data_IF_459157810144
#
_entry.id   IF_459157810144
#
_cell.length_a   1.000
_cell.length_b   1.000
_cell.length_c   1.000
_cell.angle_alpha   90.00
_cell.angle_beta   90.00
_cell.angle_gamma   90.00
#
_symmetry.space_group_name_H-M   'P 1'
#
loop_
_entity.id
_entity.type
_entity.pdbx_description
1 polymer ?
#
# COMPACT_ATOMS: atom_id res chain seq x y z
N UNK A 1 15.13 -4.35 -13.53
CA UNK A 1 14.62 -5.46 -12.85
C UNK A 1 13.45 -6.40 -13.79
N UNK A 2 13.37 -7.53 -13.24
CA UNK A 2 12.91 -8.70 -14.26
C UNK A 2 11.82 -9.34 -13.40
N UNK A 3 10.54 -9.21 -13.75
CA UNK A 3 9.48 -9.79 -13.41
C UNK A 3 8.94 -11.56 -14.27
N UNK A 4 8.04 -12.46 -13.45
CA UNK A 4 7.37 -13.52 -13.86
C UNK A 4 6.12 -12.93 -13.61
N UNK A 5 5.15 -13.32 -14.65
CA UNK A 5 3.83 -13.80 -14.36
C UNK A 5 3.18 -14.57 -14.16
N UNK A 6 2.70 -15.19 -13.36
CA UNK A 6 2.00 -16.86 -12.98
C UNK A 6 0.60 -16.43 -12.98
N UNK A 7 0.03 -16.61 -14.23
CA UNK A 7 -1.47 -17.18 -14.15
C UNK A 7 -2.21 -18.58 -14.04
N UNK A 8 -0.98 -19.33 -13.58
CA UNK A 8 -1.53 -21.11 -13.71
C UNK A 8 -0.55 -21.43 -14.70
N UNK A 9 -1.55 -21.58 -15.83
CA UNK A 9 -1.66 -22.36 -17.30
C UNK A 9 -0.55 -21.37 -17.99
N UNK A 10 -0.48 -19.92 -17.85
CA UNK A 10 0.50 -19.49 -18.54
C UNK A 10 1.35 -18.14 -17.38
N UNK A 11 2.98 -18.58 -18.18
CA UNK A 11 3.81 -18.04 -17.54
C UNK A 11 4.44 -16.54 -18.35
N UNK A 12 4.73 -15.30 -18.28
CA UNK A 12 5.20 -14.41 -18.66
C UNK A 12 6.49 -14.41 -18.63
N UNK A 13 7.94 -13.69 -18.80
CA UNK A 13 8.89 -13.30 -18.31
C UNK A 13 8.95 -11.63 -19.08
N UNK A 14 9.34 -10.67 -17.97
CA UNK A 14 9.41 -9.48 -18.83
C UNK A 14 10.18 -8.70 -18.09
N UNK A 15 10.43 -7.37 -18.82
CA UNK A 15 11.31 -6.44 -18.10
C UNK A 15 10.10 -5.61 -16.93
N UNK A 16 10.33 -5.61 -15.93
CA UNK A 16 9.22 -4.67 -15.06
C UNK A 16 9.51 -3.11 -15.79
N UNK A 17 10.45 -2.67 -16.07
CA UNK A 17 10.07 -1.22 -16.93
C UNK A 17 9.96 -0.86 -18.05
N UNK A 18 10.32 -1.38 -18.94
CA UNK A 18 9.09 -1.67 -20.37
C UNK A 18 7.82 -2.46 -20.70
N UNK A 19 7.69 -3.50 -19.55
CA UNK A 19 7.08 -4.25 -20.00
C UNK A 19 7.09 -5.52 -20.96
N UNK A 20 7.72 -5.37 -21.50
CA UNK A 20 8.48 -6.75 -22.65
C UNK A 20 8.98 -7.33 -22.48
N UNK A 21 7.84 -8.84 -23.51
CA UNK A 21 8.97 -9.73 -23.20
C UNK A 21 10.27 -10.20 -23.03
N UNK A 22 10.74 -10.85 -22.71
CA UNK A 22 12.27 -11.71 -22.74
C UNK A 22 12.45 -13.01 -23.23
N UNK A 23 12.03 -12.50 -24.31
CA UNK A 23 11.84 -14.21 -25.52
C UNK A 23 12.82 -15.18 -25.35
N UNK A 24 12.90 -16.05 -24.85
CA UNK A 24 13.82 -16.99 -25.22
C UNK A 24 15.37 -17.12 -23.24
N UNK A 25 14.78 -16.54 -22.70
CA UNK A 25 15.25 -16.11 -21.68
C UNK A 25 14.70 -16.98 -20.52
N UNK A 26 15.46 -17.58 -19.31
CA UNK A 26 14.34 -18.52 -18.59
C UNK A 26 14.71 -17.55 -17.35
N UNK A 27 13.66 -17.70 -15.91
CA UNK A 27 13.36 -17.14 -15.07
C UNK A 27 14.21 -17.88 -14.05
N UNK A 28 15.06 -17.61 -12.91
CA UNK A 28 16.00 -18.59 -11.93
C UNK A 28 15.29 -19.44 -11.50
N UNK A 29 15.52 -20.89 -11.10
CA UNK A 29 14.35 -21.55 -10.57
C UNK A 29 13.98 -21.60 -9.61
N UNK A 30 14.61 -20.73 -8.48
CA UNK A 30 13.78 -19.77 -6.94
C UNK A 30 12.57 -19.82 -7.66
N UNK A 31 12.63 -18.85 -8.50
CA UNK A 31 11.47 -17.34 -8.92
C UNK A 31 10.54 -18.73 -9.20
N UNK A 32 10.62 -19.67 -10.35
CA UNK A 32 9.15 -19.98 -11.06
C UNK A 32 9.00 -20.90 -9.98
N UNK A 33 9.98 -21.96 -9.03
CA UNK A 33 9.30 -22.29 -7.86
C UNK A 33 8.29 -21.48 -7.16
N UNK A 34 8.92 -20.43 -6.59
CA UNK A 34 7.68 -19.65 -5.95
C UNK A 34 6.61 -18.65 -6.71
N UNK A 35 6.51 -18.76 -7.70
CA UNK A 35 5.57 -18.79 -8.67
C UNK A 35 4.34 -20.01 -8.36
N UNK A 36 5.25 -20.94 -8.97
CA UNK A 36 4.06 -22.24 -9.18
C UNK A 36 3.63 -22.71 -7.68
N UNK A 37 4.34 -22.91 -6.67
CA UNK A 37 4.37 -23.94 -5.58
C UNK A 37 2.94 -23.40 -4.77
N UNK A 38 2.40 -21.57 -4.36
CA UNK A 38 1.13 -21.31 -4.10
C UNK A 38 0.49 -20.13 -4.99
N UNK A 39 -0.35 -20.60 -5.73
CA UNK A 39 -1.24 -19.74 -6.52
C UNK A 39 -1.73 -19.03 -5.81
N UNK A 40 -1.62 -17.63 -5.89
CA UNK A 40 -2.56 -16.70 -5.03
C UNK A 40 -4.68 -17.02 -5.10
N UNK A 41 -5.30 -17.07 -3.81
CA UNK A 41 -6.20 -17.77 -3.73
C UNK A 41 -7.81 -16.17 -4.18
N UNK A 42 -6.99 -15.46 -4.11
CA UNK A 42 -7.43 -13.85 -4.21
C UNK A 42 -7.99 -13.20 -2.85
N UNK A 43 -8.26 -11.97 -3.72
CA UNK A 43 -7.80 -10.64 -2.48
C UNK A 43 -9.29 -10.73 -1.43
N UNK A 44 -10.24 -11.15 -1.78
CA UNK A 44 -11.58 -11.84 -0.63
C UNK A 44 -11.60 -13.28 -0.41
N UNK A 45 -10.73 -14.29 -0.74
CA UNK A 45 -10.33 -15.29 -0.23
C UNK A 45 -10.16 -15.27 1.42
N UNK A 46 -10.33 -15.88 2.43
CA UNK A 46 -9.94 -16.19 3.48
C UNK A 46 -8.95 -16.81 3.81
N UNK A 47 -8.44 -17.47 3.00
CA UNK A 47 -6.77 -17.94 2.57
C UNK A 47 -5.88 -17.46 2.19
N UNK A 48 -6.23 -15.87 1.61
CA UNK A 48 -5.54 -14.65 1.53
C UNK A 48 -4.58 -14.42 2.43
N UNK A 49 -4.78 -14.36 3.81
CA UNK A 49 -3.71 -14.38 4.88
C UNK A 49 -2.57 -15.84 4.70
N UNK A 50 -3.27 -16.94 5.05
CA UNK A 50 -2.32 -17.69 4.67
C UNK A 50 -1.31 -17.99 3.76
N UNK A 51 -1.87 -17.71 2.55
CA UNK A 51 -0.80 -17.44 1.11
C UNK A 51 0.01 -16.65 1.30
N UNK A 52 -0.11 -15.03 2.44
CA UNK A 52 1.39 -14.55 2.47
C UNK A 52 1.88 -15.10 3.29
N UNK A 53 1.42 -15.99 4.30
CA UNK A 53 2.07 -16.55 5.51
C UNK A 53 3.34 -17.86 5.26
N UNK A 54 2.51 -18.63 4.11
CA UNK A 54 3.32 -19.27 3.46
C UNK A 54 4.03 -19.01 2.52
N UNK A 55 4.23 -18.12 1.80
CA UNK A 55 4.98 -17.43 0.69
C UNK A 55 6.31 -16.66 1.76
N UNK A 56 6.07 -16.28 2.75
CA UNK A 56 7.04 -15.75 3.29
C UNK A 56 7.98 -16.73 4.12
N UNK A 57 7.50 -17.78 4.50
CA UNK A 57 8.16 -18.71 4.92
C UNK A 57 8.96 -19.50 3.70
N UNK A 58 8.55 -19.65 2.84
CA UNK A 58 9.26 -19.80 1.71
C UNK A 58 10.14 -19.00 1.33
N UNK A 59 10.38 -17.58 1.30
CA UNK A 59 11.19 -16.99 1.10
C UNK A 59 11.81 -17.12 2.40
N UNK A 60 11.87 -17.21 3.75
CA UNK A 60 13.08 -17.41 4.55
C UNK A 60 13.70 -18.76 3.98
N UNK A 61 12.99 -19.87 3.94
CA UNK A 61 13.88 -20.76 3.56
C UNK A 61 14.40 -20.94 2.28
N UNK A 62 14.08 -20.32 1.30
CA UNK A 62 14.56 -20.95 0.28
C UNK A 62 15.62 -19.49 -0.47
N UNK A 63 15.41 -18.20 0.22
CA UNK A 63 15.95 -17.20 -0.40
C UNK A 63 16.87 -16.51 1.13
N UNK A 64 16.92 -16.94 2.29
CA UNK A 64 17.33 -16.02 3.71
C UNK A 64 17.28 -14.97 3.90
N UNK A 65 16.76 -14.19 3.45
CA UNK A 65 16.68 -12.39 3.67
C UNK A 65 17.22 -12.32 4.77
N UNK A 66 17.68 -10.71 4.70
CA UNK A 66 17.73 -10.54 5.99
C UNK A 66 17.09 -9.23 6.63
N UNK A 67 16.01 -8.59 5.70
CA UNK A 67 14.78 -8.30 5.77
C UNK A 67 13.81 -8.92 4.87
N UNK A 68 12.59 -9.01 5.83
CA UNK A 68 11.70 -10.11 5.21
C UNK A 68 10.41 -8.91 5.35
N UNK A 69 9.66 -8.49 3.70
CA UNK A 69 8.39 -7.68 4.47
C UNK A 69 7.50 -8.65 3.99
N UNK A 70 6.33 -8.55 4.96
CA UNK A 70 4.63 -9.60 4.64
C UNK A 70 3.61 -8.63 4.77
N UNK A 71 2.62 -8.15 3.75
CA UNK A 71 1.85 -7.35 4.16
C UNK A 71 0.74 -8.46 3.94
N UNK A 72 -0.04 -7.91 5.26
CA UNK A 72 -1.47 -8.68 4.88
C UNK A 72 -2.90 -7.69 5.04
N UNK A 73 -3.42 -8.33 3.58
CA UNK A 73 -4.14 -7.05 3.39
C UNK A 73 -6.58 -7.34 3.24
N UNK A 74 -5.74 -8.57 3.88
CA UNK A 74 -7.16 -9.41 4.05
C UNK A 74 -8.39 -8.45 4.92
N UNK A 75 -7.90 -7.92 5.96
CA UNK A 75 -9.03 -7.11 6.66
C UNK A 75 -9.24 -5.87 6.40
N UNK A 76 -8.68 -5.15 5.17
CA UNK A 76 -8.97 -4.25 4.61
C UNK A 76 -9.90 -4.32 3.27
N UNK A 77 -9.58 -5.92 2.48
CA UNK A 77 -10.42 -6.18 1.80
C UNK A 77 -12.18 -6.47 1.84
N UNK A 78 -11.95 -6.74 3.33
CA UNK A 78 -13.84 -7.09 4.07
C UNK A 78 -14.39 -5.77 3.28
N UNK A 79 -14.00 -4.42 3.43
CA UNK A 79 -14.51 -3.55 2.76
C UNK A 79 -15.90 -3.53 1.38
N UNK A 80 -15.52 -4.58 0.49
CA UNK A 80 -16.18 -4.78 -0.47
C UNK A 80 -17.48 -6.35 -0.20
N UNK A 81 -17.27 -6.56 0.77
CA UNK A 81 -18.57 -7.74 1.67
C UNK A 81 -19.17 -7.19 2.40
N UNK A 82 -20.66 -7.78 2.39
CA UNK A 82 -21.21 -7.13 3.36
C UNK A 82 -20.90 -8.31 4.65
N UNK A 83 -20.15 -7.80 5.84
CA UNK A 83 -19.63 -8.31 6.84
C UNK A 83 -20.41 -7.89 7.96
N UNK A 84 -21.34 -8.84 8.76
CA UNK A 84 -21.65 -8.33 10.00
C UNK A 84 -20.16 -8.14 10.71
N UNK A 85 -20.37 -7.77 12.51
CA UNK A 85 -19.49 -7.73 13.28
C UNK A 85 -18.32 -9.06 13.18
N UNK A 86 -19.15 -10.02 13.55
CA UNK A 86 -18.49 -11.33 13.64
C UNK A 86 -18.17 -11.85 12.71
N UNK A 87 -17.80 -11.34 11.72
CA UNK A 87 -17.39 -12.23 10.17
C UNK A 87 -16.06 -11.41 10.19
N UNK A 88 -16.00 -9.59 10.20
CA UNK A 88 -15.24 -9.17 10.36
C UNK A 88 -14.06 -9.46 11.63
N UNK A 89 -14.66 -9.76 12.53
CA UNK A 89 -13.91 -10.14 14.06
C UNK A 89 -13.08 -11.51 13.51
N UNK A 90 -13.53 -13.02 13.18
CA UNK A 90 -13.07 -13.71 12.43
C UNK A 90 -12.15 -13.65 11.17
N UNK A 91 -12.07 -12.63 10.48
CA UNK A 91 -10.90 -12.09 9.97
C UNK A 91 -9.73 -11.91 10.31
N UNK A 92 -10.49 -10.74 11.35
CA UNK A 92 -9.11 -10.17 12.18
C UNK A 92 -8.04 -11.30 12.80
N UNK A 93 -8.72 -12.46 13.89
CA UNK A 93 -8.87 -13.30 14.60
C UNK A 93 -8.20 -13.96 13.49
N UNK A 94 -8.11 -14.74 11.94
CA UNK A 94 -7.49 -15.34 11.14
C UNK A 94 -6.37 -14.45 10.90
N UNK A 95 -6.02 -13.16 10.49
CA UNK A 95 -4.78 -12.32 10.30
C UNK A 95 -4.01 -12.45 11.51
N UNK A 96 -4.21 -12.30 12.24
CA UNK A 96 -3.82 -12.64 13.65
C UNK A 96 -3.02 -14.29 13.91
N UNK A 97 -3.74 -15.46 13.77
CA UNK A 97 -3.08 -16.45 13.66
C UNK A 97 -1.93 -16.94 12.65
N UNK A 98 -2.54 -16.33 11.69
CA UNK A 98 -1.34 -16.36 10.17
C UNK A 98 -0.31 -15.85 10.52
N UNK A 99 -0.35 -14.27 11.03
CA UNK A 99 1.17 -13.69 11.76
C UNK A 99 1.94 -14.38 12.86
N UNK A 100 1.15 -14.85 14.12
CA UNK A 100 1.32 -15.42 15.01
C UNK A 100 2.22 -16.79 14.33
N UNK A 101 1.80 -17.36 13.48
CA UNK A 101 2.49 -18.53 12.72
C UNK A 101 3.12 -18.32 12.13
N UNK A 102 3.41 -17.17 11.68
CA UNK A 102 5.19 -16.61 10.69
C UNK A 102 6.20 -15.86 11.80
N UNK A 103 5.48 -15.85 13.24
CA UNK A 103 6.68 -15.68 14.28
C UNK A 103 7.05 -16.79 14.78
N UNK A 104 6.13 -17.37 15.16
CA UNK A 104 6.68 -18.74 15.31
C UNK A 104 7.40 -19.80 15.03
N UNK A 105 7.90 -19.49 13.35
CA UNK A 105 8.14 -20.28 12.77
C UNK A 105 9.30 -19.58 11.87
N UNK A 106 9.63 -18.18 11.84
CA UNK A 106 10.90 -17.71 11.17
C UNK A 106 11.84 -16.94 13.07
N UNK A 107 13.19 -17.53 12.33
CA UNK A 107 14.31 -16.37 13.06
C UNK A 107 14.76 -14.77 12.95
N UNK A 108 13.69 -14.30 12.08
CA UNK A 108 13.74 -12.83 12.21
C UNK A 108 13.25 -12.10 13.52
N UNK A 109 13.87 -10.89 13.50
CA UNK A 109 13.24 -9.98 14.67
C UNK A 109 11.70 -9.36 14.13
N UNK A 110 11.05 -9.53 15.14
CA UNK A 110 9.69 -9.03 14.21
C UNK A 110 9.75 -7.53 14.65
N UNK A 111 8.69 -6.86 13.78
CA UNK A 111 8.25 -5.16 13.93
C UNK A 111 6.89 -5.26 13.19
N UNK A 112 5.98 -5.51 13.75
CA UNK A 112 4.46 -5.22 13.65
C UNK A 112 3.86 -3.89 13.62
N UNK A 113 3.69 -3.48 12.28
CA UNK A 113 2.63 -1.99 11.98
C UNK A 113 1.33 -2.10 11.37
N UNK A 114 0.06 -1.86 12.06
CA UNK A 114 -1.24 -1.72 11.86
C UNK A 114 -1.13 -0.25 10.88
N UNK A 115 -1.71 -0.43 9.70
CA UNK A 115 -1.95 0.62 8.75
C UNK A 115 -2.96 1.29 8.91
N UNK A 116 -3.74 0.86 10.01
CA UNK A 116 -5.56 1.93 10.04
C UNK A 116 -6.13 0.77 10.17
N UNK A 117 -7.04 1.09 10.92
CA UNK A 117 -9.05 0.25 10.77
C UNK A 117 -9.42 0.63 9.81
N UNK A 118 -10.59 -0.30 9.74
CA UNK A 118 -11.69 0.41 9.37
C UNK A 118 -12.76 1.00 9.52
N UNK A 119 -13.57 1.33 9.39
CA UNK A 119 -14.59 2.27 9.84
C UNK A 119 -16.29 1.67 8.87
N UNK A 120 -17.25 1.45 9.79
CA UNK A 120 -18.56 1.63 8.86
C UNK A 120 -18.61 2.51 7.68
N UNK A 121 -19.02 2.34 6.63
CA UNK A 121 -19.55 3.19 5.64
C UNK A 121 -20.87 3.52 5.58
N UNK A 122 -20.77 4.91 6.20
CA UNK A 122 -21.92 5.99 6.62
C UNK A 122 -22.32 6.42 5.25
N UNK A 123 -21.68 6.79 3.97
CA UNK A 123 -22.33 7.16 3.06
C UNK A 123 -21.21 7.47 1.90
N UNK A 124 -21.55 7.61 0.48
CA UNK A 124 -20.80 7.66 -0.40
C UNK A 124 -21.00 9.20 -0.92
N UNK A 125 -19.88 10.10 -1.07
CA UNK A 125 -19.96 11.88 -1.75
C UNK A 125 -19.65 11.53 -3.07
N UNK A 126 -21.15 11.28 -3.97
CA UNK A 126 -20.90 11.63 -5.41
C UNK A 126 -20.33 13.22 -6.28
N UNK A 127 -19.14 12.70 -6.68
CA UNK A 127 -18.34 13.73 -7.28
C UNK A 127 -18.40 13.97 -8.95
N UNK A 128 -18.81 12.73 -9.63
CA UNK A 128 -18.75 12.51 -11.07
C UNK A 128 -19.74 13.19 -11.62
N UNK A 129 -20.77 13.03 -11.19
CA UNK A 129 -22.00 13.80 -11.85
C UNK A 129 -22.73 15.44 -11.34
N UNK A 130 -22.03 15.35 -9.95
CA UNK A 130 -22.47 16.48 -9.24
C UNK A 130 -21.58 17.96 -9.47
N UNK A 131 -20.55 17.89 -10.10
CA UNK A 131 -19.29 19.33 -10.39
C UNK A 131 -19.67 19.17 -12.00
N UNK A 132 -19.08 20.33 -11.85
CA UNK A 132 -18.96 20.46 -13.57
C UNK A 132 -17.50 20.57 -13.94
N UNK A 133 -16.16 20.78 -13.20
CA UNK A 133 -14.96 20.56 -12.61
C UNK A 133 -14.70 19.21 -12.53
N UNK A 134 -13.20 18.81 -12.95
CA UNK A 134 -13.20 17.33 -12.94
C UNK A 134 -13.00 16.59 -11.73
N UNK A 135 -13.27 16.03 -11.00
CA UNK A 135 -12.75 14.97 -9.61
C UNK A 135 -11.98 14.03 -10.03
N UNK A 136 -11.12 13.46 -9.42
CA UNK A 136 -10.43 12.28 -9.77
C UNK A 136 -10.35 11.84 -8.33
N UNK A 137 -10.20 10.40 -8.06
CA UNK A 137 -10.36 9.56 -7.58
C UNK A 137 -9.26 8.40 -7.14
N UNK A 138 -8.19 8.04 -7.01
CA UNK A 138 -7.58 6.93 -7.03
C UNK A 138 -8.10 5.74 -6.18
N UNK A 139 -8.81 4.88 -6.29
CA UNK A 139 -8.58 3.34 -5.69
C UNK A 139 -9.79 3.34 -5.21
N UNK A 140 -10.26 2.15 -4.98
CA UNK A 140 -11.73 1.75 -4.66
C UNK A 140 -12.38 2.25 -3.08
N UNK A 141 -11.74 2.60 -2.23
CA UNK A 141 -12.03 3.29 -1.27
C UNK A 141 -11.48 4.69 -1.03
N UNK A 142 -11.06 5.12 -1.75
CA UNK A 142 -10.57 6.79 -1.42
C UNK A 142 -11.41 7.86 -0.89
N UNK A 143 -11.17 8.10 0.10
CA UNK A 143 -11.20 9.26 1.04
C UNK A 143 -10.79 10.02 0.69
N UNK A 144 -9.39 10.91 -0.13
CA UNK A 144 -9.23 11.76 -1.25
C UNK A 144 -9.33 11.94 -2.39
N UNK A 145 -9.54 13.02 -2.93
CA UNK A 145 -9.83 13.32 -4.53
C UNK A 145 -9.43 14.60 -4.73
N UNK A 146 -9.03 15.21 -6.11
CA UNK A 146 -8.15 16.21 -7.02
C UNK A 146 -9.68 16.50 -7.94
N UNK A 147 -9.40 17.86 -7.49
CA UNK A 147 -10.36 18.88 -8.38
C UNK A 147 -10.07 19.19 -9.54
N UNK A 148 -10.26 19.57 -10.50
CA UNK A 148 -9.48 20.37 -11.35
C UNK A 148 -10.46 21.05 -12.76
N UNK A 149 -9.84 22.58 -12.45
CA UNK A 149 -11.01 23.31 -13.05
C UNK A 149 -12.06 23.52 -12.50
N UNK A 150 -12.49 23.47 -10.91
CA UNK A 150 -13.62 24.06 -10.79
C UNK A 150 -14.22 25.23 -11.13
N UNK A 151 -15.61 25.31 -10.91
CA UNK A 151 -16.29 26.41 -10.92
C UNK A 151 -16.41 27.00 -9.85
N UNK A 152 -16.70 28.57 -9.49
CA UNK A 152 -17.74 28.99 -7.98
C UNK A 152 -18.72 28.03 -7.41
N UNK A 153 -19.44 27.57 -8.08
CA UNK A 153 -20.34 26.29 -7.63
C UNK A 153 -20.28 25.36 -7.07
N UNK A 154 -19.06 24.60 -7.69
CA UNK A 154 -18.50 23.44 -7.25
C UNK A 154 -18.17 23.97 -6.06
N UNK A 155 -17.12 24.80 -5.52
CA UNK A 155 -16.55 24.77 -4.12
C UNK A 155 -17.94 25.55 -3.25
N UNK A 156 -19.06 25.71 -3.47
CA UNK A 156 -19.86 26.27 -2.75
C UNK A 156 -21.10 24.68 -2.09
N UNK A 157 -20.90 24.00 -3.57
CA UNK A 157 -22.04 22.33 -3.20
C UNK A 157 -20.61 21.64 -2.02
N UNK A 158 -19.37 21.59 -2.73
CA UNK A 158 -18.89 21.01 -1.82
C UNK A 158 -18.59 21.41 0.13
N UNK A 159 -18.80 22.51 -0.20
CA UNK A 159 -18.56 23.32 1.30
C UNK A 159 -19.63 22.94 2.25
N UNK A 160 -20.55 22.78 1.23
CA UNK A 160 -22.08 22.12 2.11
C UNK A 160 -22.72 20.89 2.20
N UNK A 161 -21.56 19.40 1.38
CA UNK A 161 -21.86 18.20 1.73
C UNK A 161 -21.21 17.77 2.79
N UNK A 162 -22.21 16.62 3.24
CA UNK A 162 -22.50 16.21 4.47
C UNK A 162 -21.26 14.95 4.55
N UNK A 163 -20.78 14.59 3.77
CA UNK A 163 -19.71 13.87 3.61
C UNK A 163 -18.35 14.67 3.44
N UNK A 164 -17.69 15.88 3.36
CA UNK A 164 -16.61 16.44 3.61
C UNK A 164 -16.51 17.18 4.60
N UNK A 165 -14.75 16.99 4.45
CA UNK A 165 -14.60 17.12 5.91
C UNK A 165 -13.70 18.31 5.97
N UNK A 166 -12.94 18.24 4.21
CA UNK A 166 -12.36 19.87 3.84
C UNK A 166 -11.95 19.95 2.52
N UNK A 167 -12.02 21.28 1.22
CA UNK A 167 -11.63 21.31 0.79
C UNK A 167 -10.33 22.63 0.30
N UNK A 168 -9.01 22.05 0.08
CA UNK A 168 -7.89 22.79 0.38
C UNK A 168 -7.44 23.00 -1.03
N UNK A 169 -7.48 24.18 -0.95
CA UNK A 169 -6.23 24.97 -2.34
C UNK A 169 -5.13 24.55 -2.36
N UNK A 170 -4.44 24.37 -3.53
CA UNK A 170 -3.19 24.10 -4.08
C UNK A 170 -1.98 25.28 -3.69
N UNK A 171 -2.28 26.55 -3.30
CA UNK A 171 -1.68 27.27 -2.68
C UNK A 171 -1.86 27.69 -1.29
N UNK A 172 -3.03 26.97 -0.64
CA UNK A 172 -2.66 26.47 0.72
C UNK A 172 -1.78 25.87 1.42
N UNK A 173 -2.16 24.27 0.20
CA UNK A 173 -1.20 23.58 0.90
C UNK A 173 0.38 23.65 0.84
N UNK A 174 0.35 24.17 -0.78
CA UNK A 174 1.84 24.10 -0.51
C UNK A 174 3.04 25.48 0.35
N UNK A 175 1.82 26.72 0.41
CA UNK A 175 2.27 27.17 1.79
C UNK A 175 2.63 26.55 2.77
N UNK A 176 1.72 25.29 3.43
CA UNK A 176 2.04 25.01 4.40
C UNK A 176 2.54 23.69 4.67
N UNK A 177 3.14 22.77 3.50
CA UNK A 177 3.89 21.56 3.73
C UNK A 177 5.18 21.83 2.80
N UNK A 178 5.57 22.88 2.10
CA UNK A 178 6.74 23.13 1.34
C UNK A 178 6.63 21.76 0.28
N UNK A 179 8.32 21.59 -0.18
CA UNK A 179 8.28 20.58 -1.10
C UNK A 179 8.46 20.79 -2.73
N UNK A 180 8.53 19.86 -3.37
CA UNK A 180 9.09 20.05 -4.50
C UNK A 180 7.97 20.16 -5.59
N UNK A 181 8.86 21.85 -6.29
CA UNK A 181 7.96 22.21 -7.81
C UNK A 181 7.16 21.26 -8.37
N UNK A 182 7.52 19.85 -8.78
CA UNK A 182 7.38 18.89 -9.65
C UNK A 182 5.75 18.13 -8.67
N UNK A 183 5.93 18.27 -7.50
CA UNK A 183 4.58 17.94 -6.49
C UNK A 183 3.44 18.80 -6.93
N UNK A 184 3.73 19.95 -6.81
CA UNK A 184 2.86 21.03 -6.41
C UNK A 184 2.32 21.43 -8.55
N UNK A 185 3.07 20.56 -9.31
CA UNK A 185 2.82 21.00 -11.11
C UNK A 185 1.90 20.01 -11.39
N UNK A 186 1.48 19.00 -10.60
CA UNK A 186 0.77 17.43 -10.70
C UNK A 186 -0.24 17.25 -9.56
N UNK A 187 -0.41 18.53 -8.66
CA UNK A 187 -1.20 18.51 -7.47
C UNK A 187 -2.65 18.93 -8.00
N UNK A 188 -3.40 18.87 -7.70
CA UNK A 188 -4.84 19.33 -8.12
C UNK A 188 -4.96 21.05 -8.07
N UNK A 189 -6.29 21.21 -8.62
CA UNK A 189 -6.54 22.61 -8.36
C UNK A 189 -6.99 22.88 -6.58
N UNK A 190 -7.64 22.13 -6.38
CA UNK A 190 -7.98 21.52 -4.82
C UNK A 190 -8.02 20.12 -4.47
N UNK A 191 -7.68 19.89 -3.22
CA UNK A 191 -7.88 18.65 -2.53
C UNK A 191 -9.10 18.31 -1.83
N UNK A 192 -9.79 17.25 -1.94
CA UNK A 192 -11.23 16.93 -1.47
C UNK A 192 -10.90 15.66 -0.66
N UNK A 193 -11.74 16.06 0.94
CA UNK A 193 -11.14 14.99 2.02
C UNK A 193 -12.54 14.65 2.27
N UNK A 194 -12.85 13.73 2.45
CA UNK A 194 -13.61 12.42 3.60
C UNK A 194 -13.51 12.73 4.78
N UNK A 195 -15.05 13.13 5.52
CA UNK A 195 -15.29 12.56 6.76
C UNK A 195 -15.07 11.49 6.96
N UNK A 196 -14.81 11.23 8.14
CA UNK A 196 -14.73 9.59 8.70
C UNK A 196 -15.75 8.86 8.36
N UNK A 197 -15.93 7.59 8.11
CA UNK A 197 -17.30 7.00 7.42
C UNK A 197 -17.46 7.01 5.98
N UNK A 198 -17.11 7.85 5.51
CA UNK A 198 -17.65 8.07 3.79
C UNK A 198 -16.23 7.96 3.06
N UNK A 199 -16.60 7.61 2.20
CA UNK A 199 -16.09 7.38 0.44
C UNK A 199 -16.04 8.59 -0.45
N UNK A 200 -15.44 8.96 -1.22
CA UNK A 200 -15.60 9.93 -2.58
C UNK A 200 -15.69 9.08 -3.80
N UNK A 201 -16.63 9.40 -4.40
CA UNK A 201 -16.90 8.97 -5.96
C UNK A 201 -16.83 9.99 -7.55
N UNK A 202 -15.71 9.35 -7.63
CA UNK A 202 -15.23 10.29 -8.77
C UNK A 202 -14.49 9.49 -10.23
N UNK A 203 -13.49 10.43 -10.55
CA UNK A 203 -13.16 9.44 -11.77
C UNK A 203 -12.35 8.16 -11.00
N UNK A 204 -12.17 6.93 -11.76
CA UNK A 204 -11.09 6.20 -11.15
C UNK A 204 -11.84 5.58 -9.63
N UNK A 205 -13.13 5.93 -9.61
CA UNK A 205 -13.29 4.72 -8.06
C UNK A 205 -13.73 3.53 -8.41
N UNK A 206 -13.70 2.59 -7.70
CA UNK A 206 -14.60 1.54 -8.26
C UNK A 206 -15.94 1.85 -8.07
N UNK A 207 -17.00 1.14 -9.19
CA UNK A 207 -18.50 0.98 -9.31
C UNK A 207 -19.08 0.22 -7.43
N UNK A 208 -18.04 -0.70 -7.10
CA UNK A 208 -19.08 -1.49 -6.14
C UNK A 208 -18.93 -0.91 -5.29
N UNK A 209 -19.85 -1.27 -3.94
CA UNK A 209 -20.19 -0.98 -2.93
C UNK A 209 -19.41 -0.66 -2.01
N UNK A 210 -19.34 0.12 -1.31
CA UNK A 210 -18.30 0.34 0.11
C UNK A 210 -19.32 0.03 1.41
N UNK A 211 -18.67 -1.06 1.85
CA UNK A 211 -19.43 -1.62 3.02
C UNK A 211 -18.43 -0.92 4.60
N UNK A 212 -17.09 -0.79 4.60
CA UNK A 212 -16.32 -0.47 5.43
C UNK A 212 -15.92 0.54 4.38
N UNK A 213 -14.78 1.40 5.48
CA UNK A 213 -14.12 2.46 4.51
C UNK A 213 -12.65 2.76 5.38
N UNK A 214 -11.60 2.78 4.60
CA UNK A 214 -10.31 3.06 5.84
C UNK A 214 -10.53 4.37 6.74
N UNK A 215 -10.04 3.93 8.16
CA UNK A 215 -9.64 4.46 8.53
C UNK A 215 -8.62 6.26 8.41
N UNK A 216 -8.67 6.92 8.63
CA UNK A 216 -7.20 8.10 8.80
C UNK A 216 -6.92 8.46 10.22
N UNK A 217 -6.20 7.45 10.94
CA UNK A 217 -6.11 7.69 12.17
C UNK A 217 -4.83 8.42 12.14
N UNK A 218 -4.96 9.46 12.87
CA UNK A 218 -3.78 10.47 13.76
C UNK A 218 -2.45 9.72 14.23
N UNK A 219 -2.89 8.06 14.39
CA UNK A 219 -1.75 6.93 15.63
C UNK A 219 -1.68 5.97 14.70
N UNK A 220 -0.75 5.37 14.68
CA UNK A 220 -1.20 3.58 13.92
C UNK A 220 -0.31 2.96 14.97
N UNK A 221 -0.66 1.68 15.46
CA UNK A 221 0.46 0.44 16.43
C UNK A 221 1.68 0.41 15.58
N UNK A 222 2.15 0.54 16.72
CA UNK A 222 3.84 -0.13 16.11
C UNK A 222 4.40 -1.01 17.76
N UNK A 223 4.65 -2.71 17.09
CA UNK A 223 5.53 -3.44 17.81
C UNK A 223 6.85 -3.89 17.42
N UNK A 224 7.62 -3.74 18.19
CA UNK A 224 9.01 -4.02 17.95
C UNK A 224 10.17 -4.40 19.03
N UNK A 225 11.01 -4.50 18.62
CA UNK A 225 12.50 -4.41 19.99
C UNK A 225 12.48 -2.69 20.52
N UNK A 226 13.06 -3.09 21.56
CA UNK A 226 13.20 -1.91 22.28
C UNK A 226 13.86 -0.31 21.89
N UNK A 227 14.96 -0.78 21.13
CA UNK A 227 15.69 0.24 20.49
C UNK A 227 15.27 0.44 19.21
N UNK A 228 13.93 0.20 18.67
CA UNK A 228 13.51 0.47 17.47
C UNK A 228 12.25 1.37 17.96
N UNK A 229 11.67 0.76 19.16
CA UNK A 229 10.20 1.45 20.05
C UNK A 229 11.02 2.66 20.46
N UNK A 230 12.02 3.04 20.85
CA UNK A 230 12.81 3.81 21.78
C UNK A 230 12.93 5.31 20.58
N UNK A 231 13.05 4.95 19.31
CA UNK A 231 13.45 6.05 18.10
C UNK A 231 12.42 6.45 17.09
N UNK A 232 11.34 5.26 16.94
CA UNK A 232 10.27 5.46 16.17
C UNK A 232 8.69 6.33 16.99
N UNK A 233 9.13 7.65 16.07
CA UNK A 233 7.55 8.60 17.00
C UNK A 233 6.64 9.11 15.72
N UNK A 234 7.40 8.96 14.56
CA UNK A 234 6.63 8.63 13.72
C UNK A 234 6.66 8.11 12.19
N UNK A 235 5.61 7.67 11.57
CA UNK A 235 5.64 6.61 10.65
C UNK A 235 7.39 6.30 9.46
N UNK A 236 7.25 8.34 9.76
CA UNK A 236 9.07 8.25 8.43
C UNK A 236 10.32 8.01 9.22
N UNK A 237 10.03 7.32 10.98
CA UNK A 237 11.30 7.21 11.70
C UNK A 237 11.22 5.78 11.14
N UNK A 238 10.52 5.26 10.82
CA UNK A 238 10.53 3.71 10.64
C UNK A 238 11.75 2.97 10.00
N UNK A 239 11.58 3.02 8.37
CA UNK A 239 12.97 3.23 7.55
C UNK A 239 14.34 3.54 7.50
N UNK A 240 14.75 4.53 8.82
CA UNK A 240 15.99 5.06 8.88
C UNK A 240 16.08 4.13 9.95
N UNK A 241 15.29 3.86 10.92
CA UNK A 241 15.46 3.12 12.28
C UNK A 241 15.69 1.26 11.95
N UNK A 242 14.85 0.86 10.82
CA UNK A 242 15.23 -0.63 10.31
C UNK A 242 16.56 -0.56 9.31
N UNK A 243 16.86 0.15 8.94
CA UNK A 243 18.00 0.46 8.11
C UNK A 243 19.54 0.53 9.06
N UNK A 244 19.05 1.23 10.06
CA UNK A 244 20.49 1.29 11.09
C UNK A 244 20.34 -0.19 11.74
N UNK A 245 19.18 -0.95 12.35
CA UNK A 245 19.49 -2.08 12.79
C UNK A 245 19.81 -3.14 11.52
N UNK A 246 19.96 -3.19 10.31
CA UNK A 246 19.94 -4.09 9.14
C UNK A 246 21.53 -3.91 9.32
N UNK A 247 22.10 -2.82 9.11
CA UNK A 247 23.23 -2.25 9.22
C UNK A 247 24.13 -2.74 10.39
N UNK A 248 23.47 -3.39 11.81
CA UNK A 248 24.00 -3.96 12.64
C UNK A 248 23.86 -5.48 12.88
N UNK A 249 23.56 -5.64 11.65
CA UNK A 249 23.37 -7.67 11.13
C UNK A 249 22.33 -8.19 11.72
N UNK A 250 21.16 -7.16 12.48
CA UNK A 250 19.91 -7.55 12.66
C UNK A 250 19.39 -8.40 11.40
N UNK A 251 18.57 -9.50 11.29
CA UNK A 251 17.89 -9.97 10.38
C UNK A 251 16.12 -9.42 11.05
N UNK A 252 15.74 -8.76 10.12
CA UNK A 252 13.95 -8.36 10.59
C UNK A 252 13.06 -8.41 9.76
N UNK A 253 12.13 -9.06 10.09
CA UNK A 253 10.84 -9.47 9.90
C UNK A 253 10.06 -8.19 9.99
N UNK A 254 9.58 -7.50 8.73
CA UNK A 254 8.29 -6.00 8.64
C UNK A 254 6.78 -7.04 8.17
N UNK A 255 5.97 -7.02 9.65
CA UNK A 255 4.68 -7.49 8.94
C UNK A 255 4.14 -5.79 9.35
N UNK A 256 2.97 -5.58 8.26
CA UNK A 256 2.54 -4.70 8.00
C UNK A 256 0.90 -5.20 7.73
N UNK A 257 -0.25 -4.40 8.68
CA UNK A 257 -1.82 -5.03 8.47
C UNK A 257 -2.45 -3.83 8.02
N UNK A 258 -3.02 -4.16 7.13
CA UNK A 258 -4.05 -3.38 6.41
C UNK A 258 -5.41 -3.46 6.96
N UNK A 259 -5.92 -2.36 7.49
CA UNK A 259 -7.41 -2.38 7.61
C UNK A 259 -6.50 -3.38 9.74
N UNK A 260 -5.96 -2.97 10.01
CA UNK A 260 -5.96 -3.21 11.51
C UNK A 260 -5.78 -1.64 12.11
N UNK A 261 -6.08 -1.22 12.73
CA UNK A 261 -5.74 -0.21 13.80
C UNK A 261 -5.62 -0.55 15.01
N UNK A 262 -5.75 0.46 15.86
CA UNK A 262 -5.55 0.70 17.52
C UNK A 262 -6.31 -0.35 18.17
N UNK A 263 -7.68 -0.30 17.84
CA UNK A 263 -8.40 -1.35 18.17
C UNK A 263 -8.50 -2.55 18.11
N UNK A 264 -8.18 -3.03 16.76
CA UNK A 264 -8.16 -4.48 16.17
C UNK A 264 -6.85 -5.11 16.52
N UNK A 265 -5.39 -3.78 16.76
CA UNK A 265 -4.41 -5.00 16.75
C UNK A 265 -4.19 -5.43 18.25
N UNK A 266 -3.62 -6.41 18.08
CA UNK A 266 -3.88 -7.92 19.54
C UNK A 266 -2.32 -7.43 20.51
N UNK A 267 -1.45 -7.28 19.95
CA UNK A 267 0.29 -7.42 20.42
C UNK A 267 0.07 -6.18 21.27
N UNK A 268 1.33 -6.21 22.13
CA UNK A 268 1.84 -4.93 22.79
C UNK A 268 2.38 -4.15 21.90
N UNK A 269 1.68 -2.64 21.98
CA UNK A 269 2.34 -1.36 20.92
C UNK A 269 2.39 -0.75 21.14
N UNK A 270 3.50 0.23 20.79
CA UNK A 270 3.32 2.11 20.91
C UNK A 270 2.49 2.84 20.17
N UNK A 271 1.67 3.40 19.86
CA UNK A 271 1.16 4.45 18.95
C UNK A 271 2.37 5.31 18.79
N UNK A 272 2.76 5.15 17.06
CA UNK A 272 3.20 6.34 16.28
C UNK A 272 2.50 7.18 15.66
N UNK A 273 3.11 8.36 15.04
CA UNK A 273 2.38 9.46 14.15
C UNK A 273 2.10 8.97 13.07
N UNK A 274 0.95 8.98 12.20
CA UNK A 274 0.56 9.31 11.28
C UNK A 274 -0.15 9.87 10.20
N UNK A 275 0.69 10.94 10.76
CA UNK A 275 0.37 12.66 9.79
C UNK A 275 1.71 13.15 9.67
N UNK A 276 1.62 14.37 8.61
CA UNK A 276 2.47 15.30 8.62
C UNK A 276 1.38 16.70 8.47
N UNK A 277 1.93 17.76 9.60
CA UNK A 277 1.33 18.66 10.07
C UNK A 277 -0.79 18.00 10.17
N UNK A 278 -1.34 18.88 9.87
CA UNK A 278 -3.01 17.92 9.84
C UNK A 278 -2.97 16.96 9.14
N UNK A 279 -2.69 16.55 7.71
CA UNK A 279 -2.49 15.98 6.76
C UNK A 279 -2.32 14.47 7.63
N UNK A 280 -3.26 13.63 7.43
CA UNK A 280 -3.41 11.96 7.69
C UNK A 280 -3.28 11.07 6.31
N UNK A 281 -2.26 10.66 6.66
CA UNK A 281 -1.89 8.87 5.92
C UNK A 281 -3.21 8.25 6.09
N UNK A 282 -3.65 7.44 5.46
CA UNK A 282 -4.96 6.37 4.97
C UNK A 282 -4.29 5.20 4.74
N UNK A 283 -5.09 4.29 5.26
CA UNK A 283 -4.77 2.64 4.84
C UNK A 283 -4.79 2.29 3.58
N UNK A 284 -3.94 1.87 2.92
CA UNK A 284 -3.34 0.90 1.57
C UNK A 284 -3.39 2.20 0.59
N UNK A 285 -3.09 3.80 1.15
CA UNK A 285 -3.19 4.81 -0.06
C UNK A 285 -1.58 4.82 -0.09
N UNK A 286 -0.94 4.99 -1.21
CA UNK A 286 0.47 5.00 -1.40
C UNK A 286 1.11 5.96 -1.00
N UNK A 287 0.80 7.76 -0.55
CA UNK A 287 1.47 8.60 0.53
C UNK A 287 2.22 7.83 1.87
N UNK A 288 0.91 6.59 2.77
CA UNK A 288 1.46 6.11 3.47
C UNK A 288 2.82 5.05 3.44
N UNK A 289 2.25 4.23 2.31
CA UNK A 289 3.50 3.23 2.14
C UNK A 289 5.09 3.54 1.55
N UNK A 290 4.78 4.94 0.81
CA UNK A 290 6.40 5.90 0.56
C UNK A 290 6.58 6.36 2.02
N UNK A 291 5.65 6.67 2.78
CA UNK A 291 6.86 7.47 4.04
C UNK A 291 7.17 6.43 5.01
N UNK A 292 6.13 5.22 5.21
CA UNK A 292 7.01 4.23 5.91
C UNK A 292 8.36 3.65 5.49
N UNK A 293 8.31 3.39 3.70
CA UNK A 293 9.32 2.70 3.30
C UNK A 293 10.78 3.66 3.50
N UNK A 294 10.16 4.92 2.79
CA UNK A 294 11.27 5.82 2.42
C UNK A 294 12.09 6.95 3.78
N UNK A 295 11.15 6.86 4.86
CA UNK A 295 11.28 7.75 5.97
C UNK A 295 11.11 8.80 5.72
N UNK A 296 10.19 8.93 4.15
CA UNK A 296 9.98 10.62 3.63
C UNK A 296 8.87 11.14 3.62
N UNK A 297 8.45 12.16 4.35
CA UNK A 297 6.65 12.85 4.03
C UNK A 297 6.47 12.48 2.50
N UNK A 298 4.96 12.79 2.15
CA UNK A 298 4.76 12.53 0.76
C UNK A 298 4.92 13.84 -0.45
N UNK A 299 5.36 14.92 0.17
CA UNK A 299 5.93 15.97 -0.69
C UNK A 299 7.42 15.98 -0.77
N UNK A 300 7.81 14.91 -0.72
CA UNK A 300 9.72 14.78 -0.87
C UNK A 300 9.26 13.54 -2.25
N UNK A 301 7.77 13.38 -2.76
CA UNK A 301 7.50 12.54 -4.22
C UNK A 301 7.02 13.27 -4.94
N UNK A 302 6.92 12.89 -6.30
CA UNK A 302 6.33 13.71 -7.62
C UNK A 302 5.02 13.23 -7.75
N UNK A 303 4.32 12.32 -6.50
CA UNK A 303 2.57 11.57 -6.58
C UNK A 303 2.05 12.40 -5.52
N UNK A 304 1.50 13.39 -5.94
CA UNK A 304 0.49 14.06 -4.36
C UNK A 304 -0.53 12.97 -5.28
N UNK A 305 -1.47 13.21 -3.26
CA UNK A 305 -2.57 12.68 -3.08
C UNK A 305 -3.73 13.75 -4.45
N UNK A 306 -4.84 12.62 -4.78
CA UNK A 306 -5.71 13.29 -5.82
C UNK A 306 -5.08 13.77 -7.18
N UNK A 307 -3.96 12.92 -7.55
CA UNK A 307 -3.07 13.00 -8.51
C UNK A 307 -4.32 12.80 -9.49
N UNK A 308 -4.41 13.36 -10.71
CA UNK A 308 -4.77 13.09 -12.23
C UNK A 308 -4.32 11.69 -12.55
N UNK A 309 -4.47 10.67 -12.05
CA UNK A 309 -3.55 9.31 -12.01
C UNK A 309 -3.49 8.39 -13.63
N UNK A 310 -4.81 9.51 -14.39
CA UNK A 310 -4.94 8.72 -16.21
C UNK A 310 -4.16 9.54 -17.14
N UNK A 311 -3.50 10.77 -16.59
CA UNK A 311 -3.10 11.33 -16.95
C UNK A 311 -1.15 10.18 -17.59
N UNK A 312 -1.00 9.89 -15.99
CA UNK A 312 0.12 9.10 -15.66
C UNK A 312 0.25 7.60 -16.41
N UNK A 313 -1.51 7.17 -17.22
CA UNK A 313 -1.09 6.22 -17.50
C UNK A 313 -1.27 5.81 -19.01
N UNK A 314 -0.13 6.17 -19.81
CA UNK A 314 0.28 6.46 -21.13
C UNK A 314 0.36 5.27 -21.71
N UNK A 315 0.48 5.00 -22.93
CA UNK A 315 1.49 3.81 -23.84
C UNK A 315 2.68 4.16 -23.54
N UNK A 316 3.48 3.29 -23.54
CA UNK A 316 5.35 3.12 -23.57
C UNK A 316 5.46 4.27 -22.09
N UNK A 317 4.23 4.09 -21.24
CA UNK A 317 5.00 4.78 -20.24
C UNK A 317 5.85 3.41 -19.30
N UNK A 318 6.91 4.11 -18.89
CA UNK A 318 7.94 3.02 -17.93
C UNK A 318 7.14 2.72 -16.89
N UNK A 319 7.30 1.32 -16.25
CA UNK A 319 6.64 0.71 -15.19
C UNK A 319 5.49 0.08 -15.17
N UNK A 320 4.89 -0.38 -16.75
CA UNK A 320 3.38 -0.44 -16.72
C UNK A 320 2.36 -1.06 -15.59
N UNK A 321 3.35 -2.10 -15.37
CA UNK A 321 3.03 -3.25 -14.06
C UNK A 321 2.65 -2.36 -12.40
N UNK A 322 3.23 -0.99 -12.72
CA UNK A 322 3.58 -0.47 -11.21
C UNK A 322 2.31 0.35 -10.67
N UNK A 323 1.01 0.59 -11.04
CA UNK A 323 0.09 1.52 -11.34
C UNK A 323 0.63 2.62 -11.67
N UNK A 324 0.21 4.20 -11.01
CA UNK A 324 0.88 5.03 -11.44
C UNK A 324 2.03 5.20 -11.62
N UNK A 325 2.87 4.84 -11.09
CA UNK A 325 3.94 4.91 -11.07
C UNK A 325 4.91 5.19 -12.24
N UNK A 326 5.79 5.88 -12.97
CA UNK A 326 6.93 6.18 -13.70
C UNK A 326 8.26 5.71 -13.19
N UNK A 327 8.37 5.39 -12.27
CA UNK A 327 9.39 5.24 -11.44
C UNK A 327 9.50 4.31 -9.89
N UNK A 328 10.16 3.55 -9.86
CA UNK A 328 10.97 2.84 -8.51
C UNK A 328 11.09 3.99 -7.44
N UNK A 329 10.66 4.07 -5.86
CA UNK A 329 11.21 4.69 -4.81
C UNK A 329 12.62 4.52 -5.27
N UNK A 330 13.86 5.42 -5.49
CA UNK A 330 15.30 5.18 -4.91
C UNK A 330 15.78 5.08 -3.40
N UNK A 331 14.63 5.54 -2.43
CA UNK A 331 14.92 5.60 -1.11
C UNK A 331 13.80 4.45 -0.50
N UNK A 332 13.18 3.79 -1.12
CA UNK A 332 12.74 2.54 -0.35
C UNK A 332 13.82 1.59 0.46
N UNK A 333 13.72 1.33 1.31
CA UNK A 333 14.47 0.42 2.60
C UNK A 333 14.96 -0.60 1.71
N UNK A 334 14.27 -1.30 1.23
CA UNK A 334 15.13 -2.67 0.39
C UNK A 334 15.62 -2.20 -0.90
N UNK A 335 15.75 -1.08 -1.46
CA UNK A 335 17.15 -0.79 -2.14
C UNK A 335 17.68 -0.30 -1.58
N UNK A 336 17.91 0.99 -0.53
CA UNK A 336 18.62 1.59 0.02
C UNK A 336 19.63 0.61 0.54
N UNK A 337 19.54 -0.69 1.20
CA UNK A 337 19.88 -1.88 2.24
C UNK A 337 20.40 -2.30 0.95
N UNK A 338 22.05 -2.79 0.89
CA UNK A 338 22.58 -3.57 0.29
C UNK A 338 22.67 -4.97 0.36
N UNK A 339 21.73 -5.54 1.41
CA UNK A 339 21.63 -7.18 1.88
C UNK A 339 20.48 -7.56 1.29
N UNK A 340 20.21 -9.05 1.43
CA UNK A 340 19.29 -9.92 1.06
C UNK A 340 17.89 -9.47 1.24
N UNK A 341 17.30 -8.70 0.68
CA UNK A 341 15.71 -7.84 0.89
C UNK A 341 14.54 -9.20 0.09
N UNK A 342 13.66 -9.54 0.53
CA UNK A 342 12.63 -10.11 -0.07
C UNK A 342 10.75 -9.34 0.26
N UNK A 343 10.07 -9.33 0.22
CA UNK A 343 8.85 -8.61 0.15
C UNK A 343 7.71 -9.75 -0.55
N UNK A 344 6.94 -10.12 0.30
CA UNK A 344 5.57 -10.95 -0.04
C UNK A 344 4.38 -9.92 0.52
N UNK A 345 3.29 -9.81 -0.11
CA UNK A 345 1.72 -9.36 -0.22
C UNK A 345 0.86 -9.59 -0.58
N UNK A 346 -0.38 -9.97 -0.33
CA UNK A 346 -1.97 -9.80 -0.59
C UNK A 346 -2.02 -8.49 -1.29
N UNK A 347 -1.44 -7.85 -1.89
CA UNK A 347 -1.08 -6.04 -2.15
C UNK A 347 -0.67 -5.92 -3.31
N UNK A 348 -1.49 -6.00 -4.49
CA UNK A 348 -0.87 -5.61 -5.67
C UNK A 348 -0.18 -4.21 -6.02
N UNK A 349 0.79 -3.99 -6.84
CA UNK A 349 1.70 -2.87 -7.30
C UNK A 349 2.29 -2.69 -5.55
N UNK A 350 1.83 -2.54 -4.61
CA UNK A 350 2.28 -2.06 -3.12
C UNK A 350 3.53 -2.50 -2.74
N UNK A 351 3.63 -3.90 -2.70
CA UNK A 351 4.34 -4.85 -2.35
C UNK A 351 5.76 -4.74 -2.66
N UNK A 352 6.01 -4.94 -4.47
CA UNK A 352 7.17 -4.33 -5.60
C UNK A 352 7.62 -3.18 -5.46
N UNK A 353 6.58 -2.01 -5.28
CA UNK A 353 7.06 -1.15 -5.50
C UNK A 353 7.24 0.08 -4.32
N UNK A 354 6.63 -0.05 -3.17
CA UNK A 354 7.23 0.51 -2.39
C UNK A 354 8.17 -0.39 -1.04
N UNK A 355 8.16 -1.53 -1.13
CA UNK A 355 8.97 -2.40 -0.47
C UNK A 355 10.54 -2.25 -0.89
N UNK A 356 10.89 -2.21 -2.37
CA UNK A 356 11.75 -1.97 -2.92
C UNK A 356 12.67 -3.30 -2.89
N UNK A 357 12.40 -4.43 -2.13
CA UNK A 357 13.14 -5.31 -2.37
C UNK A 357 13.37 -6.36 -3.31
N UNK A 358 14.93 -7.24 -3.31
CA UNK A 358 15.39 -7.67 -4.31
C UNK A 358 14.66 -8.70 -5.09
N UNK A 359 14.04 -9.58 -4.27
CA UNK A 359 13.08 -10.59 -4.64
C UNK A 359 11.54 -10.12 -3.60
N UNK A 360 10.50 -9.87 -4.77
CA UNK A 360 9.03 -9.55 -4.26
C UNK A 360 7.95 -10.63 -5.03
N UNK A 361 7.20 -11.02 -4.37
CA UNK A 361 6.27 -12.14 -5.16
C UNK A 361 4.77 -10.91 -4.34
N UNK A 362 3.96 -10.73 -5.38
CA UNK A 362 2.86 -10.21 -4.80
C UNK A 362 1.72 -10.96 -5.78
N UNK A 363 0.44 -10.57 -4.97
CA UNK A 363 -0.70 -10.86 -5.78
C UNK A 363 -0.74 -10.29 -7.46
N UNK A 364 -1.00 -10.55 -8.24
CA UNK A 364 -1.39 -10.16 -9.32
C UNK A 364 -2.99 -10.83 -9.47
N UNK A 365 -3.66 -9.26 -9.08
CA UNK A 365 -4.99 -8.79 -9.32
C UNK A 365 -5.07 -7.28 -9.92
N UNK A 366 -6.59 -7.50 -10.58
CA UNK A 366 -7.03 -6.22 -11.22
C UNK A 366 -8.41 -6.10 -10.75
N UNK A 367 -8.60 -5.06 -9.97
CA UNK A 367 -10.18 -4.75 -9.56
C UNK A 367 -10.56 -5.29 -8.75
N UNK A 368 -9.90 -6.64 -8.77
CA UNK A 368 -10.58 -7.68 -7.58
C UNK A 368 -10.69 -8.99 -8.23
N UNK A 369 -9.99 -8.85 -9.93
CA UNK A 369 -10.18 -10.03 -10.65
C UNK A 369 -8.89 -10.86 -10.11
N UNK A 370 -8.95 -11.65 -9.85
CA UNK A 370 -7.89 -12.99 -9.45
C UNK A 370 -7.26 -13.13 -11.25
N UNK A 371 -5.65 -12.63 -11.16
CA UNK A 371 -4.59 -13.33 -12.26
C UNK A 371 -4.08 -13.95 -12.18
N UNK A 372 -3.32 -13.97 -10.76
CA UNK A 372 -2.51 -14.95 -10.33
C UNK A 372 -1.24 -14.77 -9.57
N UNK A 373 -0.15 -14.71 -9.92
CA UNK A 373 1.47 -14.47 -9.05
C UNK A 373 2.03 -13.45 -9.96
N UNK A 374 2.45 -12.41 -9.34
CA UNK A 374 4.08 -11.86 -9.64
C UNK A 374 4.49 -11.70 -9.04
N UNK A 375 6.01 -12.72 -9.36
CA UNK A 375 7.71 -12.50 -9.28
C UNK A 375 8.06 -11.22 -9.53
N UNK A 376 8.86 -10.33 -8.64
CA UNK A 376 9.70 -9.17 -9.45
C UNK A 376 11.30 -9.53 -8.88
N UNK A 377 12.19 -9.37 -9.57
CA UNK A 377 13.84 -9.58 -8.93
C UNK A 377 14.60 -8.38 -9.56
N UNK A 378 16.05 -8.23 -9.09
CA UNK A 378 16.97 -7.81 -9.45
C UNK A 378 18.11 -8.74 -9.09
N UNK A 379 18.77 -8.91 -10.48
CA UNK A 379 20.22 -9.38 -10.66
C UNK A 379 21.41 -9.20 -9.32
N UNK A 380 22.16 -10.01 -9.09
CA UNK A 380 22.43 -11.26 -8.55
C UNK A 380 21.57 -11.56 -7.68
N UNK A 381 20.25 -12.50 -7.65
CA UNK A 381 19.76 -12.98 -6.45
C UNK A 381 20.51 -14.12 -5.17
#
# INVERSE_FOLDING_TARGET
MRALIDVGDWQELLTLEEGRALEGEEAPELVRDLAARYPYPGDLDPASATWVTEMALALERDYAPELLVAIYASPYWAAFHPEGKSAWEERVARTRREVERLLSATSLEPVLVGLGGMLPCRGEVELLSSLEGLAVAAGPLARQAGLFLPTSEDLKLLRRAVGIERVVAREEFQNEFGGHPAFYQRFPDYLILSREGFCLRALGSSPRPAYLVPEGPALIPLTGPAGLREKVNSLVDLAPTLLELLRRGQRILLVLLEGMGTDAFPWPFRPVANTCGWYRYIAADFPQYLALFTGQHFTAWTYPPGLAYYREDRPGKPYPFSGLFSELPAAALGRVYPGRTAAVGGRSVHTHVFAGCRLCVECFVRGLYHQGVMVTWRDPL
#
